data_IF_752513237043
#
_entry.id   IF_752513237043
#
_cell.length_a   1.000
_cell.length_b   1.000
_cell.length_c   1.000
_cell.angle_alpha   90.00
_cell.angle_beta   90.00
_cell.angle_gamma   90.00
#
_symmetry.space_group_name_H-M   'P 1'
#
loop_
_entity.id
_entity.type
_entity.pdbx_description
1 polymer ?
#
# COMPACT_ATOMS: atom_id res chain seq x y z
N UNK A 1 -20.06 -11.08 20.21
CA UNK A 1 -20.12 -10.30 18.96
C UNK A 1 -19.32 -9.45 18.43
N UNK A 2 -19.53 -9.28 17.18
CA UNK A 2 -18.46 -8.22 16.47
C UNK A 2 -18.78 -7.18 15.85
N UNK A 3 -18.59 -5.96 15.82
CA UNK A 3 -19.15 -5.04 14.70
C UNK A 3 -17.98 -4.66 13.47
N UNK A 4 -18.66 -4.64 12.47
CA UNK A 4 -17.77 -4.03 11.16
C UNK A 4 -17.59 -2.53 11.51
N UNK A 5 -16.35 -1.90 11.84
CA UNK A 5 -16.21 -0.47 11.51
C UNK A 5 -16.02 -0.01 10.51
N UNK A 6 -15.42 -0.70 9.27
CA UNK A 6 -15.34 0.24 8.36
C UNK A 6 -14.06 -1.35 7.40
N UNK A 7 -14.50 -0.84 5.86
CA UNK A 7 -13.88 -2.62 5.28
C UNK A 7 -13.52 -1.52 4.08
N UNK A 8 -12.11 -1.95 3.31
CA UNK A 8 -11.17 -1.34 1.86
C UNK A 8 -11.40 -2.71 1.39
N UNK A 9 -12.02 -2.50 0.56
CA UNK A 9 -11.86 -4.01 -0.68
C UNK A 9 -10.90 -3.91 -1.23
N UNK A 10 -10.25 -2.67 -2.08
CA UNK A 10 -9.06 -2.74 -2.67
C UNK A 10 -7.99 -3.15 -2.07
N UNK A 11 -8.00 -2.74 -0.69
CA UNK A 11 -6.33 -3.83 -0.01
C UNK A 11 -6.81 -4.64 0.57
N UNK A 12 -8.18 -5.35 0.92
CA UNK A 12 -8.74 -6.79 1.38
C UNK A 12 -8.40 -6.48 3.25
N UNK A 13 -8.69 -5.40 3.82
CA UNK A 13 -8.48 -5.13 4.94
C UNK A 13 -10.13 -4.46 5.25
N UNK A 14 -10.35 -5.31 6.66
CA UNK A 14 -11.64 -4.91 7.74
C UNK A 14 -10.94 -4.54 8.80
N UNK A 15 -11.59 -3.64 9.27
CA UNK A 15 -11.72 -3.08 10.89
C UNK A 15 -12.54 -3.58 11.53
N UNK A 16 -12.81 -4.80 12.69
CA UNK A 16 -13.88 -4.80 13.45
C UNK A 16 -13.47 -4.77 14.66
N UNK A 17 -14.74 -4.36 15.64
CA UNK A 17 -14.80 -3.79 16.48
C UNK A 17 -15.28 -4.95 18.04
N UNK A 18 -15.07 -5.61 18.99
CA UNK A 18 -15.66 -6.72 19.31
C UNK A 18 -15.51 -5.95 21.00
N UNK A 19 -16.38 -6.40 21.76
CA UNK A 19 -16.36 -6.49 23.18
C UNK A 19 -15.37 -7.59 23.88
N UNK A 20 -14.57 -7.43 25.18
CA UNK A 20 -14.48 -8.06 25.66
C UNK A 20 -14.36 -7.97 26.94
N UNK A 21 -15.04 -9.11 27.95
CA UNK A 21 -15.11 -9.25 29.51
C UNK A 21 -13.67 -8.86 30.08
N UNK A 22 -12.53 -8.87 29.57
CA UNK A 22 -11.24 -9.08 29.75
C UNK A 22 -10.44 -8.00 29.37
N UNK A 23 -9.19 -7.51 30.00
CA UNK A 23 -8.47 -6.70 29.09
C UNK A 23 -7.20 -7.76 27.91
N UNK A 24 -7.61 -7.08 26.47
CA UNK A 24 -6.56 -7.82 25.88
C UNK A 24 -5.11 -7.21 25.84
N UNK A 25 -4.30 -8.04 25.31
CA UNK A 25 -3.09 -6.99 25.27
C UNK A 25 -2.61 -7.00 23.63
N UNK A 26 -2.67 -6.14 23.31
CA UNK A 26 -2.38 -5.57 21.98
C UNK A 26 -1.26 -6.01 21.33
N UNK A 27 -1.01 -6.73 20.14
CA UNK A 27 0.49 -6.80 19.47
C UNK A 27 0.81 -5.67 18.97
N UNK A 28 2.37 -5.30 19.43
CA UNK A 28 3.03 -4.63 18.86
C UNK A 28 3.22 -4.79 17.66
N UNK A 29 3.19 -3.27 16.42
CA UNK A 29 3.60 -3.20 15.45
C UNK A 29 5.29 -2.65 15.27
N UNK A 30 5.69 -3.33 14.28
CA UNK A 30 6.52 -3.10 14.04
C UNK A 30 6.93 -2.63 12.55
N UNK A 31 8.14 -1.54 12.09
CA UNK A 31 8.01 -1.14 10.94
C UNK A 31 8.57 -1.79 9.78
N UNK A 32 7.05 -2.16 8.72
CA UNK A 32 7.37 -3.03 7.93
C UNK A 32 8.29 -2.24 6.71
N UNK A 33 8.90 -0.99 6.48
CA UNK A 33 9.59 -0.53 5.69
C UNK A 33 11.49 -1.46 5.97
N UNK A 34 11.41 -1.23 7.12
CA UNK A 34 13.12 -2.06 7.52
C UNK A 34 12.91 -3.67 7.14
N UNK A 35 11.70 -3.96 6.80
CA UNK A 35 12.04 -5.61 6.80
C UNK A 35 13.33 -5.73 5.29
N UNK A 36 14.25 -7.16 5.08
CA UNK A 36 14.79 -7.28 4.50
C UNK A 36 14.62 -8.53 4.27
N UNK A 37 15.12 -8.92 3.01
CA UNK A 37 14.83 -10.38 1.87
C UNK A 37 15.82 -11.38 3.49
N UNK A 38 14.95 -12.74 3.79
CA UNK A 38 16.09 -13.47 4.86
C UNK A 38 15.77 -13.37 6.03
N UNK A 39 14.79 -12.28 6.35
CA UNK A 39 14.07 -12.12 7.65
C UNK A 39 13.29 -13.28 8.03
N UNK A 40 13.72 -13.92 9.44
CA UNK A 40 12.59 -15.08 9.92
C UNK A 40 10.96 -14.17 10.63
N UNK A 41 10.01 -15.24 9.59
CA UNK A 41 8.58 -14.44 10.19
C UNK A 41 8.45 -16.11 10.78
N UNK A 42 6.57 -15.86 11.40
CA UNK A 42 6.04 -17.11 11.45
C UNK A 42 4.83 -16.25 11.02
N UNK A 43 3.71 -17.12 10.32
CA UNK A 43 2.26 -16.66 9.99
C UNK A 43 1.87 -17.81 11.42
N UNK A 44 0.90 -16.67 11.67
CA UNK A 44 -0.03 -17.40 12.49
C UNK A 44 -1.69 -17.24 12.08
N UNK A 45 -1.93 -18.10 11.82
CA UNK A 45 -3.67 -18.35 12.03
C UNK A 45 -4.57 -19.73 12.11
N UNK A 46 -5.75 -19.56 11.60
CA UNK A 46 -6.67 -20.98 11.61
C UNK A 46 -7.05 -21.58 10.95
N UNK A 47 -5.99 -22.36 10.20
CA UNK A 47 -6.19 -23.39 8.58
C UNK A 47 -7.41 -24.15 8.82
N UNK A 48 -8.32 -23.80 7.89
CA UNK A 48 -9.22 -25.19 8.07
C UNK A 48 -10.16 -24.72 9.00
N UNK A 49 -10.14 -23.77 9.89
CA UNK A 49 -10.80 -23.86 11.31
C UNK A 49 -10.28 -25.04 12.47
N UNK A 50 -9.63 -25.73 12.45
CA UNK A 50 -9.02 -26.84 13.56
C UNK A 50 -8.15 -26.55 14.21
N UNK A 51 -8.08 -24.95 14.26
CA UNK A 51 -6.82 -24.33 15.92
C UNK A 51 -6.29 -23.66 15.37
N UNK A 52 -5.13 -22.89 15.91
CA UNK A 52 -4.74 -22.17 16.01
C UNK A 52 -2.92 -22.81 15.65
N UNK A 53 -2.86 -22.59 14.55
CA UNK A 53 -1.55 -22.70 13.80
C UNK A 53 -0.69 -21.74 13.38
N UNK A 54 0.97 -21.90 13.56
CA UNK A 54 1.89 -21.01 13.44
C UNK A 54 2.98 -21.75 12.44
N UNK A 55 2.79 -21.38 11.26
CA UNK A 55 3.85 -21.49 10.18
C UNK A 55 5.51 -20.52 10.09
N UNK A 56 6.26 -21.21 10.41
CA UNK A 56 8.04 -20.72 9.91
C UNK A 56 8.21 -20.38 8.53
N UNK A 57 9.18 -19.49 8.34
CA UNK A 57 9.31 -18.87 6.63
C UNK A 57 10.36 -17.75 7.15
N UNK A 58 10.67 -17.33 5.84
CA UNK A 58 11.16 -16.04 5.56
C UNK A 58 10.41 -14.98 5.43
N UNK A 59 11.35 -13.50 5.06
CA UNK A 59 10.73 -13.22 3.91
C UNK A 59 11.74 -13.26 2.57
N UNK A 60 11.00 -13.75 1.53
CA UNK A 60 11.06 -14.25 0.18
C UNK A 60 11.35 -12.79 -0.53
N UNK A 61 10.80 -12.01 -0.44
CA UNK A 61 10.75 -10.35 -1.21
C UNK A 61 10.06 -9.83 -0.79
N UNK A 62 10.43 -8.08 -0.65
CA UNK A 62 9.46 -7.03 -0.62
C UNK A 62 8.70 -6.26 -2.04
N UNK A 63 7.86 -5.19 -2.09
CA UNK A 63 7.25 -4.50 -2.79
C UNK A 63 7.04 -5.31 -4.29
N UNK A 64 6.19 -6.36 -3.88
CA UNK A 64 5.46 -7.04 -4.52
C UNK A 64 3.84 -6.58 -4.74
N UNK A 65 3.46 -6.10 -5.79
CA UNK A 65 2.35 -5.72 -6.67
C UNK A 65 1.30 -7.02 -6.89
N UNK A 66 2.02 -7.71 -7.12
CA UNK A 66 0.77 -9.26 -7.70
C UNK A 66 -0.38 -8.46 -8.26
N UNK A 67 -0.47 -7.95 -9.04
CA UNK A 67 -1.87 -7.30 -9.72
C UNK A 67 -2.27 -6.37 -9.09
N UNK A 68 -2.31 -6.06 -7.82
CA UNK A 68 -2.88 -4.93 -7.27
C UNK A 68 -2.00 -3.81 -6.81
N UNK A 69 -2.29 -2.40 -7.90
CA UNK A 69 -1.67 -1.25 -7.88
C UNK A 69 -1.82 -0.71 -6.61
N UNK A 70 -2.69 -0.72 -5.60
CA UNK A 70 -2.78 -0.18 -4.62
C UNK A 70 -1.92 -0.66 -3.27
N UNK A 71 -1.67 -1.83 -3.59
CA UNK A 71 -0.45 -2.87 -2.42
C UNK A 71 0.72 -3.01 -2.80
N UNK A 72 1.84 -2.94 -2.02
CA UNK A 72 3.33 -3.61 -2.09
C UNK A 72 3.28 -4.84 -1.28
N UNK A 73 3.48 -5.51 -1.50
CA UNK A 73 2.80 -6.82 -1.02
C UNK A 73 4.45 -7.60 -0.32
N UNK A 74 4.52 -8.03 1.40
CA UNK A 74 5.75 -8.89 1.66
C UNK A 74 5.45 -10.31 1.09
N UNK A 75 6.17 -10.82 0.44
CA UNK A 75 6.42 -12.22 -0.06
C UNK A 75 7.08 -13.05 0.94
N UNK A 76 6.36 -14.19 1.53
CA UNK A 76 7.31 -15.27 2.20
C UNK A 76 6.92 -16.91 1.73
N UNK A 77 8.25 -17.38 2.33
CA UNK A 77 7.57 -19.11 2.44
C UNK A 77 6.99 -19.79 3.35
N UNK A 78 7.07 -18.79 4.73
CA UNK A 78 5.87 -19.47 5.54
C UNK A 78 4.69 -20.11 4.77
N UNK A 79 4.17 -21.32 5.37
CA UNK A 79 2.87 -21.84 4.54
C UNK A 79 1.42 -21.12 4.83
N UNK A 80 0.59 -20.12 3.98
CA UNK A 80 0.18 -19.75 4.14
C UNK A 80 -1.25 -20.63 3.36
N UNK A 81 -2.29 -21.19 4.15
CA UNK A 81 -3.65 -21.91 4.05
C UNK A 81 -4.74 -20.94 4.15
N UNK A 82 -5.89 -21.91 3.64
CA UNK A 82 -7.63 -21.43 3.25
C UNK A 82 -7.60 -21.04 5.26
N UNK A 83 -7.56 -19.68 5.82
CA UNK A 83 -7.99 -19.86 6.95
C UNK A 83 -6.60 -18.99 8.33
N UNK A 84 -6.05 -18.93 6.97
CA UNK A 84 -4.62 -18.28 7.63
C UNK A 84 -4.73 -16.81 7.39
N UNK A 85 -5.47 -16.47 5.90
CA UNK A 85 -6.13 -15.06 6.13
C UNK A 85 -6.74 -13.89 7.19
N UNK A 86 -6.21 -12.80 7.09
CA UNK A 86 -6.41 -12.24 8.06
C UNK A 86 -5.60 -12.28 9.71
N UNK A 87 -4.93 -13.63 9.76
CA UNK A 87 -4.05 -13.55 10.75
C UNK A 87 -3.05 -12.75 10.65
N UNK A 88 -1.79 -12.92 11.73
CA UNK A 88 -0.43 -12.54 11.54
C UNK A 88 0.47 -12.78 11.22
N UNK A 89 1.45 -11.77 10.22
CA UNK A 89 2.47 -12.29 9.73
C UNK A 89 3.36 -11.84 11.11
N UNK A 90 4.47 -12.23 11.95
CA UNK A 90 5.25 -11.77 12.57
C UNK A 90 6.81 -11.88 12.38
N UNK A 91 7.87 -11.05 13.16
CA UNK A 91 8.99 -11.11 13.17
C UNK A 91 9.55 -12.16 14.22
N UNK A 92 10.71 -12.43 14.51
CA UNK A 92 11.04 -13.35 15.48
C UNK A 92 11.30 -12.53 17.41
N UNK A 93 10.89 -11.26 17.26
CA UNK A 93 10.58 -10.47 18.09
C UNK A 93 9.19 -10.56 18.69
N UNK A 94 8.20 -11.23 18.45
CA UNK A 94 6.81 -11.62 18.05
C UNK A 94 6.04 -9.89 17.69
N UNK A 95 6.73 -9.12 16.94
CA UNK A 95 6.04 -7.96 16.55
C UNK A 95 4.84 -8.09 15.47
N UNK A 96 4.05 -7.55 14.89
CA UNK A 96 3.27 -7.89 13.95
C UNK A 96 3.90 -6.56 12.50
N UNK A 97 4.57 -7.41 11.49
CA UNK A 97 4.99 -7.14 10.66
C UNK A 97 4.25 -6.89 9.60
N UNK A 98 3.17 -7.37 9.55
CA UNK A 98 2.12 -7.66 7.81
C UNK A 98 0.82 -8.54 8.64
N UNK A 99 -0.39 -8.65 7.66
CA UNK A 99 -1.43 -9.58 7.64
C UNK A 99 -1.69 -10.14 6.84
N UNK A 100 -1.60 -11.77 7.09
CA UNK A 100 -1.69 -12.91 5.83
C UNK A 100 -2.60 -12.32 5.07
N UNK A 101 -2.40 -12.16 3.89
CA UNK A 101 -4.09 -12.36 2.84
C UNK A 101 -3.89 -13.56 1.65
N UNK A 102 -3.13 -13.85 1.25
CA UNK A 102 -2.87 -14.61 -0.12
C UNK A 102 -2.12 -15.37 -0.98
N UNK A 103 -1.97 -16.18 -1.56
CA UNK A 103 -0.96 -17.54 -2.32
C UNK A 103 -0.91 -16.98 -3.42
N UNK A 104 0.04 -16.90 -4.20
CA UNK A 104 0.26 -17.28 -5.51
C UNK A 104 0.08 -19.22 -5.85
N UNK A 105 -0.65 -19.47 -6.70
CA UNK A 105 -1.15 -20.53 -6.50
C UNK A 105 -1.85 -20.83 -8.06
N UNK A 106 -1.74 -21.92 -8.87
CA UNK A 106 -2.33 -22.39 -9.82
C UNK A 106 -3.94 -23.22 -9.15
N UNK A 107 -3.28 -24.02 -8.77
CA UNK A 107 -4.18 -25.05 -7.73
C UNK A 107 -5.41 -24.83 -6.87
N UNK A 108 -4.76 -24.04 -6.25
CA UNK A 108 -5.51 -23.19 -4.76
C UNK A 108 -4.88 -23.65 -3.61
N UNK A 109 -3.92 -24.77 -3.91
CA UNK A 109 -2.98 -24.97 -2.76
C UNK A 109 -1.81 -24.17 -2.52
N UNK A 110 -1.37 -24.16 -1.42
CA UNK A 110 -0.18 -23.36 -1.43
C UNK A 110 1.27 -24.29 -2.17
N UNK A 111 1.81 -23.45 -2.89
CA UNK A 111 2.90 -23.50 -3.62
C UNK A 111 4.23 -23.17 -3.05
N UNK A 112 4.74 -22.51 -1.67
CA UNK A 112 5.90 -22.05 -1.72
C UNK A 112 6.14 -20.53 -1.02
N UNK A 113 5.09 -20.07 -2.04
CA UNK A 113 4.53 -18.00 -2.09
C UNK A 113 3.26 -17.89 -1.90
N UNK A 114 3.34 -17.20 -0.33
CA UNK A 114 2.27 -16.41 0.30
C UNK A 114 2.89 -15.27 0.42
N UNK A 115 1.61 -14.52 0.51
CA UNK A 115 1.83 -12.74 0.70
C UNK A 115 0.70 -12.54 1.80
N UNK A 116 1.86 -11.30 2.40
CA UNK A 116 1.03 -10.81 3.36
C UNK A 116 1.14 -8.99 3.10
N UNK A 117 -0.10 -8.12 3.67
CA UNK A 117 -0.24 -6.89 3.45
C UNK A 117 0.72 -6.12 4.70
N UNK A 118 1.73 -5.37 4.11
CA UNK A 118 2.18 -4.85 4.91
C UNK A 118 2.18 -4.03 6.52
N UNK A 119 2.23 -4.13 7.83
CA UNK A 119 1.89 -3.30 8.82
C UNK A 119 1.60 -1.98 8.75
N UNK A 120 2.49 -1.09 8.02
CA UNK A 120 2.67 0.18 7.86
C UNK A 120 0.83 0.90 6.87
N UNK A 121 1.19 -0.18 5.87
CA UNK A 121 -0.36 -0.18 5.28
C UNK A 121 -1.21 -0.45 6.22
N UNK A 122 -1.81 -1.32 6.59
CA UNK A 122 -2.30 -2.05 7.78
C UNK A 122 -2.80 -0.60 8.50
N UNK A 123 -1.92 -0.31 9.05
CA UNK A 123 -1.96 0.81 10.12
C UNK A 123 -2.71 2.11 9.18
N UNK A 124 -2.33 2.29 8.34
CA UNK A 124 -2.62 3.72 7.78
C UNK A 124 -4.39 3.63 6.93
N UNK A 125 -4.40 2.51 6.73
CA UNK A 125 -5.79 2.01 6.41
C UNK A 125 -6.85 2.02 7.41
N UNK A 126 -6.37 1.37 8.47
CA UNK A 126 -7.22 0.79 9.21
C UNK A 126 -7.63 2.33 10.57
N UNK A 127 -6.48 2.80 10.32
CA UNK A 127 -6.51 4.44 11.12
C UNK A 127 -7.75 5.28 10.34
N UNK A 128 -7.80 5.53 9.15
CA UNK A 128 -8.95 6.08 8.27
C UNK A 128 -10.45 5.14 8.53
N UNK A 129 -10.06 4.16 8.01
CA UNK A 129 -11.41 2.91 8.73
C UNK A 129 -12.13 3.37 9.87
N UNK A 130 -11.12 3.87 11.23
CA UNK A 130 -11.86 3.97 12.29
C UNK A 130 -12.34 5.49 12.19
N UNK A 131 -11.26 6.54 12.09
CA UNK A 131 -11.81 7.87 11.66
C UNK A 131 -12.92 8.36 10.96
N UNK A 132 -13.07 7.06 9.74
CA UNK A 132 -13.54 7.89 9.15
C UNK A 132 -14.71 6.87 8.21
N UNK A 133 -14.57 5.43 8.59
CA UNK A 133 -15.67 4.37 7.85
C UNK A 133 -14.85 4.26 6.82
N UNK A 134 -14.16 5.11 5.96
CA UNK A 134 -13.17 4.38 4.78
C UNK A 134 -12.44 5.06 4.34
N UNK A 135 -11.69 4.45 3.31
CA UNK A 135 -10.03 5.31 2.85
C UNK A 135 -10.66 6.51 1.80
N UNK A 136 -10.22 7.24 1.99
CA UNK A 136 -10.01 8.42 1.07
C UNK A 136 -8.77 8.57 0.83
N UNK A 137 -8.96 8.97 -0.56
CA UNK A 137 -7.80 8.93 -1.47
C UNK A 137 -7.90 10.42 -1.26
N UNK A 138 -6.26 11.43 -1.78
CA UNK A 138 -6.26 12.55 -2.12
C UNK A 138 -6.79 12.62 -3.53
N UNK A 139 -7.42 13.42 -3.97
CA UNK A 139 -7.77 14.20 -4.93
C UNK A 139 -7.13 15.32 -5.65
N UNK A 140 -6.35 15.09 -6.74
CA UNK A 140 -5.26 15.71 -7.40
C UNK A 140 -6.21 16.73 -8.65
N UNK A 141 -7.24 16.02 -9.23
CA UNK A 141 -7.74 16.27 -10.61
C UNK A 141 -8.03 14.82 -10.87
N UNK A 142 -8.84 14.65 -11.86
CA UNK A 142 -9.14 13.55 -13.51
C UNK A 142 -8.30 13.69 -14.22
N UNK A 143 -7.44 12.47 -14.49
CA UNK A 143 -6.36 12.54 -15.63
C UNK A 143 -5.84 11.11 -15.38
N UNK A 144 -5.39 10.66 -16.89
CA UNK A 144 -4.67 9.48 -17.01
C UNK A 144 -3.36 9.91 -17.28
N UNK A 145 -2.43 8.48 -16.93
CA UNK A 145 -0.88 8.54 -17.43
C UNK A 145 -0.39 7.72 -18.66
N UNK A 146 0.72 7.91 -18.77
CA UNK A 146 1.18 6.59 -19.46
C UNK A 146 2.30 6.08 -18.97
N UNK A 147 3.06 5.27 -18.55
CA UNK A 147 4.33 4.61 -18.02
C UNK A 147 5.65 4.73 -19.52
N UNK A 148 6.24 5.73 -19.26
CA UNK A 148 7.32 5.74 -20.07
C UNK A 148 9.36 5.51 -19.57
N UNK A 149 9.68 5.98 -20.18
CA UNK A 149 11.18 5.87 -19.73
C UNK A 149 11.92 7.45 -20.33
N UNK A 150 12.37 7.59 -19.19
CA UNK A 150 13.03 9.43 -19.93
C UNK A 150 14.56 9.00 -19.51
N UNK A 151 15.60 9.49 -20.76
CA UNK A 151 17.22 9.76 -20.72
C UNK A 151 17.30 10.64 -19.98
N UNK A 152 18.10 10.93 -18.46
CA UNK A 152 18.28 12.03 -18.04
C UNK A 152 19.73 11.91 -17.01
N UNK A 153 20.46 12.95 -17.67
CA UNK A 153 21.61 12.66 -17.10
C UNK A 153 22.53 11.36 -17.42
N UNK A 154 21.99 10.84 -18.21
CA UNK A 154 22.98 9.45 -18.94
C UNK A 154 21.85 7.97 -18.08
N UNK A 155 21.14 8.48 -16.96
CA UNK A 155 20.49 7.52 -16.37
C UNK A 155 18.92 7.19 -16.86
N UNK A 156 18.36 6.33 -17.31
CA UNK A 156 17.37 5.64 -17.46
C UNK A 156 16.71 5.73 -16.46
N UNK A 157 15.60 6.44 -16.19
CA UNK A 157 14.69 7.17 -15.51
C UNK A 157 13.07 6.56 -15.60
N UNK A 158 12.70 6.03 -15.07
CA UNK A 158 10.99 5.63 -15.35
C UNK A 158 10.00 6.92 -14.91
N UNK A 159 8.99 7.28 -15.51
CA UNK A 159 8.41 8.11 -15.63
C UNK A 159 6.99 8.07 -16.11
N UNK A 160 5.93 8.84 -15.78
CA UNK A 160 4.50 8.73 -16.05
C UNK A 160 4.29 10.18 -17.23
N UNK A 161 3.57 10.06 -18.02
CA UNK A 161 3.34 11.08 -19.21
C UNK A 161 1.89 11.38 -18.68
N UNK A 162 1.34 12.40 -18.78
CA UNK A 162 0.19 12.66 -18.92
C UNK A 162 -0.55 12.57 -20.24
N UNK A 163 -1.51 11.53 -20.26
CA UNK A 163 -2.11 11.55 -21.80
C UNK A 163 -3.36 12.46 -21.78
N UNK A 164 -4.16 12.44 -20.57
CA UNK A 164 -5.63 12.95 -20.90
C UNK A 164 -5.65 13.56 -19.11
N UNK A 165 -5.85 14.97 -19.52
CA UNK A 165 -6.45 15.82 -17.75
C UNK A 165 -7.63 16.56 -18.37
N UNK A 166 -8.36 16.78 -17.39
CA UNK A 166 -10.08 17.78 -17.12
C UNK A 166 -8.85 18.90 -16.59
N UNK A 167 -9.98 20.03 -17.03
CA UNK A 167 -9.25 21.51 -16.77
C UNK A 167 -9.94 22.28 -15.61
N UNK A 168 -10.16 21.01 -14.58
CA UNK A 168 -10.65 21.22 -13.34
C UNK A 168 -9.08 20.20 -12.28
N UNK A 169 -9.78 21.69 -11.12
CA UNK A 169 -8.41 20.73 -10.01
C UNK A 169 -7.37 20.87 -9.99
N UNK A 170 -6.66 20.70 -8.71
CA UNK A 170 -5.40 20.85 -8.20
C UNK A 170 -4.51 21.00 -9.15
N UNK A 171 -3.88 19.95 -9.90
CA UNK A 171 -2.90 19.73 -11.22
C UNK A 171 -3.28 20.76 -12.05
N UNK A 172 -4.50 21.14 -12.76
CA UNK A 172 -4.93 22.36 -13.44
C UNK A 172 -4.60 23.67 -12.92
N UNK A 173 -4.95 23.86 -12.10
CA UNK A 173 -4.92 25.46 -11.17
C UNK A 173 -3.22 25.36 -11.00
N UNK A 174 -2.24 23.88 -10.94
CA UNK A 174 -0.95 24.39 -10.75
C UNK A 174 -0.45 24.52 -12.13
N UNK A 175 -1.03 24.68 -13.11
CA UNK A 175 -0.68 25.04 -14.69
C UNK A 175 0.14 23.39 -15.27
N UNK A 176 0.01 22.19 -14.26
CA UNK A 176 0.02 21.23 -15.27
C UNK A 176 -0.75 21.12 -16.28
N UNK A 177 -0.20 20.13 -17.74
CA UNK A 177 -0.68 20.25 -19.06
C UNK A 177 -0.06 18.65 -19.68
N UNK A 178 -1.69 18.20 -20.55
CA UNK A 178 -1.06 17.50 -21.19
C UNK A 178 0.17 17.34 -21.64
N UNK A 179 0.54 16.22 -21.96
CA UNK A 179 1.90 15.64 -22.28
C UNK A 179 3.30 16.14 -21.46
N UNK A 180 2.97 17.24 -20.15
CA UNK A 180 3.80 17.30 -18.85
C UNK A 180 4.23 15.39 -18.44
N UNK A 181 5.12 15.29 -17.74
CA UNK A 181 6.23 13.90 -17.45
C UNK A 181 6.55 14.14 -15.84
N UNK A 182 5.75 13.77 -15.56
CA UNK A 182 6.17 12.98 -14.06
C UNK A 182 6.99 12.44 -13.78
N UNK A 183 8.15 12.70 -13.18
CA UNK A 183 9.82 12.15 -12.73
C UNK A 183 10.01 11.91 -11.43
N UNK A 184 9.50 11.96 -10.64
CA UNK A 184 9.35 12.13 -9.42
C UNK A 184 8.28 12.42 -8.13
N UNK A 185 8.18 11.43 -7.20
CA UNK A 185 6.69 11.03 -6.53
C UNK A 185 7.12 10.84 -4.92
N UNK A 186 7.30 11.82 -4.37
CA UNK A 186 7.55 12.19 -2.75
C UNK A 186 8.76 11.57 -2.65
N UNK A 187 10.15 11.93 -3.51
CA UNK A 187 11.24 11.16 -3.40
C UNK A 187 11.71 9.90 -4.08
N UNK A 188 10.72 9.29 -4.44
CA UNK A 188 10.30 8.16 -4.91
C UNK A 188 10.47 8.22 -6.68
N UNK A 189 10.75 7.05 -7.06
CA UNK A 189 10.80 6.93 -8.41
C UNK A 189 9.43 7.09 -9.26
N UNK A 190 9.13 7.59 -10.21
CA UNK A 190 7.56 7.90 -11.08
C UNK A 190 7.37 6.45 -11.72
N UNK A 191 6.64 5.88 -11.24
CA UNK A 191 5.72 4.76 -11.51
C UNK A 191 4.24 4.63 -11.23
N UNK A 192 3.41 3.74 -11.91
CA UNK A 192 1.88 3.71 -11.64
C UNK A 192 1.59 3.26 -9.94
N UNK A 193 2.58 2.55 -9.57
CA UNK A 193 2.63 2.11 -7.75
C UNK A 193 3.06 3.26 -6.85
N UNK A 194 3.74 3.50 -6.75
CA UNK A 194 3.91 4.63 -6.00
C UNK A 194 2.99 5.68 -6.57
N UNK A 195 2.87 6.18 -7.52
CA UNK A 195 1.45 7.52 -7.72
C UNK A 195 0.29 7.02 -6.84
N UNK A 196 -0.41 5.78 -7.48
CA UNK A 196 -1.39 5.42 -6.86
C UNK A 196 -1.22 5.04 -5.02
N UNK A 197 -0.36 4.47 -4.85
CA UNK A 197 -0.12 4.44 -3.03
C UNK A 197 0.02 6.35 -2.31
N UNK A 198 0.70 7.09 -3.37
CA UNK A 198 0.34 8.60 -2.73
C UNK A 198 -0.46 9.16 -2.29
N UNK A 199 -1.16 8.75 -3.77
CA UNK A 199 -3.35 9.30 -3.91
C UNK A 199 -3.48 8.50 -2.50
N UNK A 200 -3.47 7.11 -2.46
CA UNK A 200 -4.68 6.70 -2.08
C UNK A 200 -4.51 6.46 -0.25
N UNK A 201 -2.46 6.80 -0.17
CA UNK A 201 -2.68 6.60 1.20
C UNK A 201 -1.57 7.76 1.81
N UNK A 202 -2.37 9.30 1.16
CA UNK A 202 -2.12 10.45 1.71
C UNK A 202 -2.78 10.88 3.13
N UNK A 203 -1.80 11.31 4.12
CA UNK A 203 -2.22 11.71 5.67
C UNK A 203 -2.79 12.90 5.37
N UNK A 204 -3.42 13.28 6.14
CA UNK A 204 -4.30 14.29 6.35
C UNK A 204 -3.43 15.68 6.88
N UNK A 205 -3.07 16.39 6.14
CA UNK A 205 -1.99 17.65 6.56
C UNK A 205 -0.54 17.51 5.97
N UNK A 206 -0.39 16.02 5.45
CA UNK A 206 1.06 15.88 4.45
C UNK A 206 0.55 16.37 3.41
N UNK A 207 1.59 16.75 2.64
CA UNK A 207 1.91 17.21 1.27
C UNK A 207 2.00 16.25 0.51
N UNK A 208 1.35 15.95 -0.67
CA UNK A 208 1.82 15.02 -1.53
C UNK A 208 2.79 16.05 -3.12
N UNK A 209 4.11 15.39 -2.77
CA UNK A 209 5.09 15.89 -3.81
C UNK A 209 5.61 15.31 -5.10
N UNK A 210 4.67 16.46 -6.02
CA UNK A 210 5.27 15.61 -7.30
C UNK A 210 6.12 16.35 -8.29
N UNK A 211 7.15 15.70 -9.04
CA UNK A 211 8.29 16.40 -9.53
C UNK A 211 7.96 16.03 -11.44
N UNK A 212 7.79 17.02 -11.84
CA UNK A 212 7.28 17.53 -13.17
C UNK A 212 9.00 17.85 -14.17
N UNK A 213 8.72 17.28 -15.84
CA UNK A 213 9.70 17.43 -16.56
C UNK A 213 8.43 18.37 -17.45
N UNK A 214 8.67 19.34 -17.87
CA UNK A 214 7.63 20.01 -18.73
C UNK A 214 8.35 20.96 -20.06
N UNK A 215 7.72 21.03 -20.95
CA UNK A 215 8.48 21.48 -22.25
C UNK A 215 8.76 22.60 -21.76
N UNK A 216 7.91 23.71 -21.14
CA UNK A 216 8.37 24.84 -21.05
C UNK A 216 9.30 25.55 -20.00
N UNK A 217 9.44 24.51 -18.69
CA UNK A 217 10.19 24.29 -17.50
C UNK A 217 10.52 23.22 -17.34
N UNK A 218 12.35 22.79 -17.86
CA UNK A 218 12.43 21.73 -17.68
C UNK A 218 12.11 20.65 -16.27
N UNK A 219 12.15 21.53 -15.28
CA UNK A 219 12.15 21.05 -14.18
C UNK A 219 11.13 21.71 -12.82
N UNK A 220 9.65 21.22 -12.47
CA UNK A 220 9.34 21.95 -11.47
C UNK A 220 8.93 20.75 -10.83
N UNK A 221 8.78 21.30 -9.44
CA UNK A 221 8.07 20.61 -8.43
C UNK A 221 6.51 21.33 -7.69
N UNK A 222 5.53 21.14 -7.51
CA UNK A 222 4.56 21.18 -7.00
C UNK A 222 4.30 20.02 -5.73
N UNK A 223 3.40 20.61 -4.83
CA UNK A 223 3.34 20.12 -3.52
C UNK A 223 1.70 20.23 -3.45
N UNK A 224 0.71 19.26 -2.95
CA UNK A 224 -0.50 18.98 -3.12
C UNK A 224 -0.86 18.55 -2.07
N UNK A 225 -1.33 19.13 -1.06
CA UNK A 225 -1.67 19.46 0.40
C UNK A 225 -2.87 18.68 0.33
N UNK A 226 -3.22 17.30 1.34
CA UNK A 226 -4.11 16.89 1.30
C UNK A 226 -5.08 17.44 2.87
N UNK A 227 -6.58 18.06 2.14
CA UNK A 227 -7.33 18.91 3.44
C UNK A 227 -8.58 18.18 3.78
N UNK A 228 -9.30 18.20 4.43
CA UNK A 228 -10.79 17.61 4.74
C UNK A 228 -11.62 18.11 3.38
N UNK A 229 -11.23 19.56 3.26
CA UNK A 229 -12.47 20.32 2.52
C UNK A 229 -12.32 19.84 0.56
N UNK A 230 -11.38 19.08 0.45
CA UNK A 230 -11.02 18.49 -0.96
C UNK A 230 -11.59 16.92 -1.15
N UNK A 231 -11.90 16.60 -0.56
CA UNK A 231 -12.73 15.18 -0.50
C UNK A 231 -14.05 14.87 -1.09
#
# INVERSE_FOLDING_TARGET
PAKIIGIDKNADIAVIKISADEDLNPINIADSNSLKVGDRVLAIGNPYGIGISVSNGIISATGRDYGNPYLELIQTDAAINPGNSGGALINENGNLIGINSKIYSNTGAYQGIGFAIPSNVVVQIATQLIRFGEVKSLWIGNFRVSSITLKINEKITPALRIIEMEKVGPLHEKGIKVNDIIIGINKKESNWNNLTQSLRFATLGENLILEFYTFSEKFKTHEFEYTEEKT
#
